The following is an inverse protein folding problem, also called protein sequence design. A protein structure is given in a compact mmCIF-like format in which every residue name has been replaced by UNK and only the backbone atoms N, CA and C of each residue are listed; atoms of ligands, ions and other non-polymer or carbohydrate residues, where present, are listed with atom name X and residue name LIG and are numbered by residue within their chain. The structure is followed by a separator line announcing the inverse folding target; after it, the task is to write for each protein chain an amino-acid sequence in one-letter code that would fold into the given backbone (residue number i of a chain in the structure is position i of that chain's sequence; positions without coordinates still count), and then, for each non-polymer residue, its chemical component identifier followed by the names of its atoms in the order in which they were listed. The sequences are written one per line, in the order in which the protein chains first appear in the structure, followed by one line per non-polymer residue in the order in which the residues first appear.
data_IF_397318109856
#
_entry.id   IF_397318109856
#
_cell.length_a   1.000
_cell.length_b   1.000
_cell.length_c   1.000
_cell.angle_alpha   90.00
_cell.angle_beta   90.00
_cell.angle_gamma   90.00
#
_symmetry.space_group_name_H-M   'P 1'
#
loop_
_entity.id
_entity.type
_entity.pdbx_description
1 polymer ?
#
# COMPACT_ATOMS: atom_id res chain seq x y z
N UNK A 1 22.81 19.01 25.58
CA UNK A 1 21.96 18.73 24.70
C UNK A 1 20.56 18.58 25.01
N UNK A 2 20.04 19.23 24.65
CA UNK A 2 18.35 19.44 25.15
C UNK A 2 17.64 18.21 25.30
N UNK A 3 16.75 17.95 25.82
CA UNK A 3 15.85 16.81 26.00
C UNK A 3 14.55 16.63 25.24
N UNK A 4 14.22 18.19 25.15
CA UNK A 4 13.47 18.51 24.02
C UNK A 4 13.60 18.52 23.19
N UNK A 5 14.68 18.61 22.47
CA UNK A 5 15.38 18.42 20.68
C UNK A 5 15.32 17.46 20.72
N UNK A 6 16.45 15.88 21.67
CA UNK A 6 16.07 14.58 21.33
C UNK A 6 14.49 14.18 21.16
N UNK A 7 13.54 14.45 22.24
CA UNK A 7 12.16 14.16 22.10
C UNK A 7 11.28 14.25 20.81
N UNK A 8 11.58 15.02 20.32
CA UNK A 8 11.57 16.04 18.89
C UNK A 8 11.78 14.92 17.89
N UNK A 9 12.69 15.01 17.70
CA UNK A 9 13.89 14.28 16.79
C UNK A 9 13.40 12.76 16.80
N UNK A 10 12.87 11.92 18.07
CA UNK A 10 12.45 10.63 17.64
C UNK A 10 11.08 10.42 17.80
N UNK A 11 10.15 11.12 18.19
CA UNK A 11 8.66 11.44 17.47
C UNK A 11 8.57 11.60 15.68
N UNK A 12 9.37 12.57 15.02
CA UNK A 12 9.31 12.48 13.85
C UNK A 12 9.79 11.40 13.29
N UNK A 13 11.33 10.63 13.62
CA UNK A 13 11.76 9.36 13.13
C UNK A 13 10.58 8.41 13.17
N UNK A 14 9.89 8.13 14.39
CA UNK A 14 8.60 7.25 14.40
C UNK A 14 7.52 7.49 13.14
N UNK A 15 7.15 8.74 12.98
CA UNK A 15 6.00 8.79 12.24
C UNK A 15 7.02 8.83 10.55
N UNK A 16 8.07 8.85 10.07
CA UNK A 16 8.61 8.38 9.19
C UNK A 16 8.79 7.14 8.74
N UNK A 17 9.28 6.34 10.12
CA UNK A 17 9.04 4.66 9.29
C UNK A 17 8.08 4.22 9.50
N UNK A 18 6.42 4.85 10.14
CA UNK A 18 5.33 4.42 9.29
C UNK A 18 5.18 4.69 8.29
N UNK A 19 5.32 6.12 7.57
CA UNK A 19 5.00 6.64 6.42
C UNK A 19 5.73 5.69 5.34
N UNK A 20 6.91 5.53 5.68
CA UNK A 20 7.99 4.49 4.79
C UNK A 20 7.31 2.91 4.62
N UNK A 21 6.69 2.57 5.67
CA UNK A 21 5.76 1.25 5.97
C UNK A 21 5.36 0.95 5.51
N UNK A 22 3.83 2.13 5.30
CA UNK A 22 3.08 2.42 4.69
C UNK A 22 2.80 2.02 2.89
N UNK A 23 4.25 3.21 2.54
CA UNK A 23 4.49 3.37 1.17
C UNK A 23 5.09 2.16 0.52
N UNK A 24 5.98 1.73 1.16
CA UNK A 24 6.49 0.28 0.82
C UNK A 24 5.38 -0.39 0.47
N UNK A 25 4.33 -0.77 1.68
CA UNK A 25 3.33 -1.78 1.39
C UNK A 25 2.19 -1.80 -0.27
N UNK A 26 2.32 -0.26 -0.32
CA UNK A 26 1.31 0.21 -1.31
C UNK A 26 1.95 0.29 -2.77
N UNK A 27 3.40 0.03 -2.33
CA UNK A 27 4.26 0.00 -3.96
C UNK A 27 4.02 -1.68 -4.28
N UNK A 28 4.34 -2.40 -3.18
CA UNK A 28 3.94 -4.04 -3.19
C UNK A 28 2.70 -4.31 -4.18
N UNK A 29 1.83 -3.87 -3.58
CA UNK A 29 0.69 -3.90 -4.34
C UNK A 29 0.09 -3.04 -5.41
N UNK A 30 0.90 -2.29 -6.24
CA UNK A 30 0.62 -1.94 -7.40
C UNK A 30 1.83 -2.78 -8.08
N UNK A 31 2.74 -3.12 -7.84
CA UNK A 31 3.50 -4.25 -8.40
C UNK A 31 2.72 -5.23 -8.65
N UNK A 32 1.87 -6.13 -7.53
CA UNK A 32 1.03 -7.32 -7.87
C UNK A 32 0.19 -6.80 -8.77
N UNK A 33 -0.74 -5.71 -8.69
CA UNK A 33 -1.80 -5.44 -9.73
C UNK A 33 -1.29 -5.54 -11.18
N UNK A 34 0.17 -5.17 -10.89
CA UNK A 34 0.66 -4.92 -12.78
C UNK A 34 1.07 -6.29 -13.01
N UNK A 35 1.37 -7.23 -12.21
CA UNK A 35 1.14 -8.23 -13.22
C UNK A 35 0.67 -9.22 -13.28
N UNK A 36 -0.82 -9.10 -12.29
CA UNK A 36 -1.73 -9.69 -12.48
C UNK A 36 -2.55 -9.35 -14.02
N UNK A 37 -2.21 -8.05 -14.15
CA UNK A 37 -3.04 -7.02 -15.32
C UNK A 37 -2.36 -7.34 -16.81
N UNK A 38 -0.89 -7.34 -16.58
CA UNK A 38 0.15 -7.77 -17.45
C UNK A 38 -0.50 -9.76 -17.49
N UNK A 39 0.14 -10.39 -17.27
CA UNK A 39 -0.03 -11.60 -16.95
C UNK A 39 -1.54 -11.80 -17.50
N UNK A 40 -2.64 -11.59 -17.12
CA UNK A 40 -3.59 -11.64 -17.49
C UNK A 40 -4.33 -11.32 -19.19
N UNK A 41 -3.63 -10.55 -19.58
CA UNK A 41 -3.70 -9.98 -20.57
C UNK A 41 -3.06 -10.76 -21.73
N UNK A 42 -2.53 -11.68 -21.36
CA UNK A 42 -1.63 -12.89 -22.25
C UNK A 42 -2.88 -14.04 -22.59
N UNK A 43 -3.65 -13.81 -21.56
CA UNK A 43 -4.71 -15.16 -21.45
C UNK A 43 -5.91 -14.63 -22.04
N UNK A 44 -6.30 -13.03 -22.22
CA UNK A 44 -6.98 -12.63 -23.31
C UNK A 44 -6.70 -12.73 -24.85
N UNK A 45 -5.44 -12.97 -24.93
CA UNK A 45 -5.13 -13.16 -26.71
C UNK A 45 -5.87 -14.87 -27.18
N UNK A 46 -5.98 -14.57 -28.68
CA UNK A 46 -6.78 -15.60 -29.13
C UNK A 46 -6.05 -17.30 -29.07
N UNK A 47 -6.51 -17.99 -28.74
CA UNK A 47 -6.21 -19.51 -28.35
C UNK A 47 -5.53 -19.50 -27.33
N UNK A 48 -6.02 -18.99 -25.84
CA UNK A 48 -5.78 -18.94 -24.84
C UNK A 48 -6.70 -19.11 -24.01
N UNK A 49 -6.62 -19.74 -22.28
CA UNK A 49 -8.05 -20.04 -22.07
C UNK A 49 -8.51 -18.42 -21.05
N UNK A 50 -9.45 -18.07 -21.68
CA UNK A 50 -9.81 -16.71 -20.81
C UNK A 50 -10.65 -16.72 -19.61
N UNK A 51 -10.65 -18.03 -19.31
CA UNK A 51 -11.23 -18.24 -18.06
C UNK A 51 -10.16 -17.34 -16.72
N UNK A 52 -9.30 -18.11 -16.89
CA UNK A 52 -7.90 -17.91 -16.44
C UNK A 52 -7.82 -16.83 -15.82
N UNK A 53 -7.79 -15.88 -17.61
CA UNK A 53 -7.77 -13.93 -17.15
C UNK A 53 -8.60 -13.42 -16.33
N UNK A 54 -10.34 -13.69 -16.54
CA UNK A 54 -11.40 -13.26 -16.05
C UNK A 54 -10.68 -13.57 -14.33
N UNK A 55 -10.39 -14.63 -14.03
CA UNK A 55 -10.22 -14.60 -12.35
C UNK A 55 -8.77 -13.74 -12.20
N UNK A 56 -7.90 -13.81 -12.72
CA UNK A 56 -6.46 -12.30 -12.46
C UNK A 56 -7.25 -10.86 -13.07
N UNK A 57 -8.17 -11.09 -14.11
CA UNK A 57 -8.77 -9.16 -13.99
C UNK A 57 -9.51 -8.97 -12.41
N UNK A 58 -10.30 -9.89 -11.82
CA UNK A 58 -11.37 -9.51 -10.88
C UNK A 58 -10.18 -9.64 -9.52
N UNK A 59 -9.20 -10.20 -9.74
CA UNK A 59 -8.20 -10.28 -8.45
C UNK A 59 -7.28 -8.85 -8.68
N UNK A 60 -6.70 -8.63 -9.58
CA UNK A 60 -6.37 -7.60 -9.99
C UNK A 60 -7.41 -6.24 -9.71
N UNK A 61 -8.48 -6.76 -10.05
CA UNK A 61 -9.54 -5.14 -9.85
C UNK A 61 -9.73 -5.31 -8.58
N UNK A 62 -9.86 -6.16 -7.63
CA UNK A 62 -10.06 -6.33 -6.22
C UNK A 62 -9.04 -4.93 -5.25
N UNK A 63 -7.54 -5.38 -5.79
CA UNK A 63 -6.53 -5.22 -5.35
C UNK A 63 -6.22 -3.39 -5.68
N UNK A 64 -7.08 -2.90 -6.48
CA UNK A 64 -6.58 -1.89 -7.25
C UNK A 64 -7.37 -0.89 -5.61
N UNK A 65 -8.51 -1.55 -5.09
CA UNK A 65 -9.07 -0.97 -3.64
C UNK A 65 -8.55 -1.01 -2.82
N UNK A 66 -7.43 -1.91 -2.51
CA UNK A 66 -6.29 -2.03 -1.17
C UNK A 66 -5.09 -0.74 -1.05
N UNK A 67 -5.01 -0.47 -2.59
CA UNK A 67 -4.14 1.38 -2.40
C UNK A 67 -5.11 2.13 -1.52
N UNK A 68 -5.96 2.80 -2.08
CA UNK A 68 -6.62 3.96 -0.91
C UNK A 68 -6.93 2.68 0.18
N UNK A 69 -7.04 1.85 0.57
CA UNK A 69 -7.34 1.10 2.07
C UNK A 69 -6.39 1.56 2.58
N UNK A 70 -4.86 1.07 2.23
CA UNK A 70 -4.08 1.61 2.77
C UNK A 70 -3.19 2.91 3.56
N UNK A 71 -4.02 3.78 2.48
CA UNK A 71 -3.87 4.67 2.46
C UNK A 71 -4.47 5.91 3.82
N UNK A 72 -6.10 5.22 3.63
CA UNK A 72 -6.80 5.64 4.88
C UNK A 72 -6.24 5.42 6.46
N UNK A 73 -5.87 3.41 6.21
CA UNK A 73 -5.17 3.36 7.80
C UNK A 73 -3.66 3.53 7.87
N UNK A 74 -2.90 4.18 7.23
CA UNK A 74 -1.78 4.95 7.29
C UNK A 74 -2.23 6.50 7.44
N UNK A 75 -3.24 6.88 7.05
CA UNK A 75 -3.36 8.46 7.88
C UNK A 75 -3.94 8.29 9.15
N UNK A 76 -4.93 7.44 9.46
CA UNK A 76 -6.03 7.24 11.02
C UNK A 76 -4.44 6.57 11.79
N UNK A 77 -3.61 5.74 11.77
CA UNK A 77 -2.49 5.39 12.50
C UNK A 77 -1.60 6.99 12.74
N UNK A 78 -1.60 7.87 11.57
CA UNK A 78 -0.52 8.51 12.05
C UNK A 78 -1.28 9.97 12.91
N UNK A 79 -3.03 9.76 12.34
CA UNK A 79 -3.46 10.94 13.30
C UNK A 79 -3.95 10.55 14.98
N UNK A 80 -4.02 8.97 15.08
CA UNK A 80 -3.78 8.16 16.12
C UNK A 80 -2.89 8.76 17.11
N UNK A 81 -1.14 8.20 16.61
CA UNK A 81 -0.04 8.65 16.98
C UNK A 81 -0.15 10.10 17.00
N UNK A 82 -0.17 11.18 16.72
CA UNK A 82 -0.38 12.76 17.17
C UNK A 82 -1.42 12.83 18.26
N UNK A 83 -2.67 12.27 18.44
CA UNK A 83 -3.72 12.22 19.52
C UNK A 83 -2.93 11.90 20.92
N UNK A 84 -2.28 10.59 21.01
CA UNK A 84 -1.52 9.77 22.45
C UNK A 84 -0.74 10.60 22.97
N UNK A 85 -0.16 11.96 21.85
CA UNK A 85 1.28 12.73 22.04
C UNK A 85 0.78 13.73 22.51
N UNK A 86 -0.31 14.03 22.63
CA UNK A 86 -0.59 15.77 23.58
C UNK A 86 -1.07 15.16 24.62
#
# INVERSE_FOLDING_TARGET
MNNAITKYNYKNLRKEKIRRFYDWLSIANDIAVGMEFLVGSFLFLPNHNELDGVYLFIIGSSQLLIRPMINIVRRAHLFLLSKINR
#
